data_IF_141362706897
#
_entry.id   IF_141362706897
#
_cell.length_a   1.000
_cell.length_b   1.000
_cell.length_c   1.000
_cell.angle_alpha   90.00
_cell.angle_beta   90.00
_cell.angle_gamma   90.00
#
_symmetry.space_group_name_H-M   'P 1'
#
loop_
_entity.id
_entity.type
_entity.pdbx_description
1 polymer ?
#
# COMPACT_ATOMS: atom_id res chain seq x y z
N UNK A 1 2.51 -51.18 36.29
CA UNK A 1 1.30 -52.16 35.97
C UNK A 1 -0.62 -51.31 35.88
N UNK A 2 -0.84 -52.11 34.43
CA UNK A 2 -2.20 -52.36 33.90
C UNK A 2 -2.81 -51.86 35.11
N UNK A 3 -4.10 -51.35 34.56
CA UNK A 3 -5.00 -50.98 33.63
C UNK A 3 -6.85 -50.41 33.40
N UNK A 4 -6.77 -49.79 32.25
CA UNK A 4 -8.37 -49.67 32.19
C UNK A 4 -9.27 -48.52 32.99
N UNK A 5 -9.86 -47.50 32.68
CA UNK A 5 -11.58 -47.57 31.55
C UNK A 5 -12.55 -48.12 32.50
N UNK A 6 -13.53 -46.71 32.32
CA UNK A 6 -15.09 -47.38 32.41
C UNK A 6 -15.72 -45.94 31.85
N UNK A 7 -16.75 -45.71 31.13
CA UNK A 7 -17.51 -44.71 30.79
C UNK A 7 -18.75 -45.18 31.81
N UNK A 8 -19.70 -44.45 31.48
CA UNK A 8 -21.03 -45.03 31.55
C UNK A 8 -22.07 -43.82 31.14
N UNK A 9 -22.74 -44.75 29.93
CA UNK A 9 -23.99 -43.87 28.69
C UNK A 9 -25.60 -44.02 29.76
N UNK A 10 -26.47 -43.15 29.36
CA UNK A 10 -27.86 -43.26 29.02
C UNK A 10 -28.62 -42.82 30.17
N UNK A 11 -29.96 -42.32 30.48
CA UNK A 11 -31.27 -42.38 29.47
C UNK A 11 -32.17 -41.29 29.20
N UNK A 12 -32.98 -41.34 28.01
CA UNK A 12 -33.95 -40.58 27.57
C UNK A 12 -35.07 -40.38 28.58
N UNK A 13 -35.91 -39.48 28.43
CA UNK A 13 -37.33 -39.45 28.04
C UNK A 13 -38.12 -38.65 27.18
N UNK A 14 -38.77 -38.96 26.31
CA UNK A 14 -40.07 -38.23 25.05
C UNK A 14 -40.92 -37.77 25.58
N UNK A 15 -41.68 -37.20 25.13
CA UNK A 15 -43.42 -36.58 24.82
C UNK A 15 -43.32 -35.29 24.37
N UNK A 16 -44.09 -35.34 23.39
CA UNK A 16 -45.53 -35.63 22.39
C UNK A 16 -45.60 -35.29 20.89
N UNK A 17 -46.49 -35.69 20.46
CA UNK A 17 -46.84 -35.65 18.99
C UNK A 17 -48.23 -35.12 18.82
N UNK A 18 -48.97 -34.13 17.38
CA UNK A 18 -50.29 -34.29 16.78
C UNK A 18 -49.43 -33.45 15.29
N UNK A 19 -49.97 -34.17 14.20
CA UNK A 19 -50.56 -34.60 13.13
C UNK A 19 -51.09 -33.09 12.99
N UNK A 20 -51.14 -33.42 11.50
CA UNK A 20 -52.28 -33.61 10.03
C UNK A 20 -51.37 -32.77 9.19
N UNK A 21 -51.80 -33.53 7.55
CA UNK A 21 -51.56 -33.19 6.28
C UNK A 21 -52.46 -32.20 5.66
N UNK A 22 -51.63 -31.24 5.01
CA UNK A 22 -52.48 -31.62 3.66
C UNK A 22 -51.86 -31.11 2.03
N UNK A 23 -52.42 -30.73 1.13
CA UNK A 23 -51.24 -31.69 0.13
C UNK A 23 -51.03 -30.72 -1.29
N UNK A 24 -50.34 -30.94 -2.09
CA UNK A 24 -49.86 -31.20 -3.58
C UNK A 24 -49.82 -29.81 -3.82
N UNK A 25 -48.94 -29.86 -4.89
CA UNK A 25 -48.40 -29.03 -6.59
C UNK A 25 -47.81 -27.60 -6.37
N UNK A 26 -46.71 -27.81 -6.68
CA UNK A 26 -45.96 -27.85 -8.12
C UNK A 26 -44.30 -27.25 -8.38
N UNK A 27 -43.98 -27.99 -9.86
CA UNK A 27 -42.29 -27.85 -9.76
C UNK A 27 -41.57 -26.09 -10.40
N UNK A 28 -40.90 -26.05 -9.74
CA UNK A 28 -40.09 -25.06 -10.57
C UNK A 28 -38.44 -25.39 -10.59
N UNK A 29 -38.06 -25.25 -11.60
CA UNK A 29 -36.41 -25.99 -12.22
C UNK A 29 -36.31 -24.31 -11.95
N UNK A 30 -35.70 -24.65 -10.78
CA UNK A 30 -34.40 -23.33 -10.61
C UNK A 30 -32.89 -23.62 -11.24
N UNK A 31 -32.99 -23.20 -12.94
CA UNK A 31 -31.49 -23.03 -13.23
C UNK A 31 -30.63 -22.42 -12.62
N UNK A 32 -29.10 -23.60 -12.33
CA UNK A 32 -28.48 -23.00 -11.68
C UNK A 32 -27.54 -22.05 -12.33
N UNK A 33 -27.49 -20.85 -12.47
CA UNK A 33 -26.60 -19.80 -12.64
C UNK A 33 -25.53 -19.63 -12.10
N UNK A 34 -24.24 -20.56 -12.15
CA UNK A 34 -23.10 -20.32 -11.90
C UNK A 34 -22.73 -19.13 -12.00
N UNK A 35 -22.47 -18.14 -11.33
CA UNK A 35 -21.72 -16.71 -10.98
C UNK A 35 -20.11 -16.91 -11.81
N UNK A 36 -19.94 -16.87 -12.52
CA UNK A 36 -18.41 -16.69 -12.98
C UNK A 36 -17.80 -15.35 -11.80
N UNK A 37 -17.71 -15.47 -11.09
CA UNK A 37 -16.63 -14.52 -10.33
C UNK A 37 -15.75 -14.31 -10.98
N UNK A 38 -14.96 -13.41 -12.30
CA UNK A 38 -14.23 -13.52 -12.87
C UNK A 38 -13.72 -12.01 -11.44
N UNK A 39 -12.23 -12.83 -10.85
CA UNK A 39 -11.71 -11.91 -10.01
C UNK A 39 -10.43 -11.31 -10.88
N UNK A 40 -11.47 -10.06 -11.07
CA UNK A 40 -10.24 -9.51 -12.15
C UNK A 40 -9.22 -8.61 -10.96
N UNK A 41 -8.03 -9.75 -11.58
CA UNK A 41 -6.61 -9.26 -10.54
C UNK A 41 -6.14 -8.10 -11.19
N UNK A 42 -6.20 -6.81 -10.22
CA UNK A 42 -5.62 -5.70 -11.02
C UNK A 42 -4.30 -5.59 -10.72
N UNK A 43 -3.55 -6.21 -11.62
CA UNK A 43 -2.47 -5.90 -11.50
C UNK A 43 -2.41 -4.53 -11.54
N UNK A 44 -1.35 -3.81 -10.70
CA UNK A 44 -1.36 -2.36 -10.68
C UNK A 44 0.27 -1.71 -11.20
N UNK A 45 0.04 -1.90 -12.61
CA UNK A 45 1.35 -1.52 -13.41
C UNK A 45 1.28 -0.20 -12.83
N UNK A 46 1.58 0.45 -12.12
CA UNK A 46 2.24 2.13 -11.83
C UNK A 46 3.12 2.15 -11.91
N UNK A 47 3.90 2.51 -12.88
CA UNK A 47 5.46 3.03 -12.05
C UNK A 47 4.84 4.47 -11.74
N UNK A 48 4.08 4.93 -11.32
CA UNK A 48 3.79 6.13 -10.60
C UNK A 48 2.75 6.07 -9.42
N UNK A 49 3.52 6.76 -8.33
CA UNK A 49 2.28 7.38 -6.96
C UNK A 49 2.68 8.38 -6.66
N UNK A 50 1.45 8.29 -5.61
CA UNK A 50 1.23 9.96 -5.33
C UNK A 50 1.65 9.54 -3.84
N UNK A 51 2.78 10.07 -3.43
CA UNK A 51 2.99 10.37 -1.88
C UNK A 51 3.12 12.08 -0.94
N UNK A 52 3.51 11.97 -0.23
CA UNK A 52 3.79 13.42 0.81
C UNK A 52 4.73 13.57 0.75
N UNK A 53 5.27 15.40 0.65
CA UNK A 53 6.82 15.19 0.67
C UNK A 53 7.54 15.45 2.19
N UNK A 54 6.59 15.75 3.28
CA UNK A 54 7.28 15.95 4.45
C UNK A 54 6.04 15.33 5.47
N UNK A 55 6.56 15.51 6.85
CA UNK A 55 6.07 15.64 7.95
C UNK A 55 4.56 16.32 8.38
N UNK A 56 3.62 16.12 8.59
CA UNK A 56 2.56 16.58 8.68
C UNK A 56 1.76 16.92 9.74
N UNK A 57 0.80 16.98 10.26
CA UNK A 57 0.72 17.23 11.45
C UNK A 57 -1.21 17.70 11.90
N UNK A 58 -1.87 17.16 12.14
CA UNK A 58 -3.49 18.08 12.42
C UNK A 58 -3.91 17.55 13.66
N UNK A 59 -4.18 18.48 14.64
CA UNK A 59 -5.05 17.79 16.01
C UNK A 59 -6.65 18.32 15.86
N UNK A 60 -7.38 17.87 16.95
CA UNK A 60 -8.53 18.25 16.94
C UNK A 60 -9.26 18.00 18.24
N UNK A 61 -9.85 18.41 19.19
CA UNK A 61 -10.65 17.71 19.95
C UNK A 61 -11.74 17.29 20.29
N UNK A 62 -12.18 16.29 20.29
CA UNK A 62 -14.09 15.76 20.12
C UNK A 62 -14.25 14.75 21.56
N UNK A 63 -15.20 15.81 22.23
CA UNK A 63 -16.06 15.35 23.55
C UNK A 63 -14.51 14.96 24.54
N UNK A 64 -13.71 16.14 24.44
CA UNK A 64 -12.80 16.54 25.64
C UNK A 64 -11.86 15.79 25.38
N UNK A 65 -11.86 14.54 24.10
CA UNK A 65 -10.56 14.07 23.77
C UNK A 65 -9.80 14.40 22.65
N UNK A 66 -8.52 14.68 23.24
CA UNK A 66 -7.86 15.38 22.21
C UNK A 66 -7.22 14.25 21.39
N UNK A 67 -7.55 14.38 20.15
CA UNK A 67 -6.77 13.28 18.82
C UNK A 67 -5.52 14.42 17.52
N UNK A 68 -4.52 13.98 17.59
CA UNK A 68 -3.40 14.78 17.14
C UNK A 68 -3.05 13.44 15.80
N UNK A 69 -3.27 13.54 15.14
CA UNK A 69 -2.51 13.14 13.65
C UNK A 69 -1.86 13.72 13.12
N UNK A 70 -0.47 12.51 13.20
CA UNK A 70 0.67 12.51 12.37
C UNK A 70 1.21 11.96 11.17
N UNK A 71 1.27 12.10 10.04
CA UNK A 71 1.36 11.86 9.04
C UNK A 71 2.96 11.98 7.71
N UNK A 72 3.04 11.04 7.76
CA UNK A 72 4.93 11.09 7.10
C UNK A 72 5.24 10.00 6.23
N UNK A 73 6.17 10.57 4.78
CA UNK A 73 6.89 9.80 3.99
C UNK A 73 7.73 8.09 4.73
N UNK A 74 6.95 7.18 3.79
CA UNK A 74 8.18 6.14 4.64
C UNK A 74 8.52 5.21 3.36
N UNK A 75 9.61 4.64 3.01
CA UNK A 75 10.20 3.72 2.04
C UNK A 75 9.35 2.29 2.33
N UNK A 76 9.30 1.51 3.29
CA UNK A 76 9.23 0.12 3.77
C UNK A 76 8.94 0.22 4.99
N UNK A 77 8.44 -1.48 5.60
CA UNK A 77 7.92 -1.15 6.63
C UNK A 77 8.77 -0.82 8.16
N UNK A 78 10.25 -1.01 7.66
CA UNK A 78 11.16 -0.36 9.02
C UNK A 78 11.35 1.11 8.96
N UNK A 79 11.13 1.88 8.04
CA UNK A 79 10.90 3.06 8.20
C UNK A 79 9.73 3.27 8.72
N UNK A 80 8.61 2.47 8.57
CA UNK A 80 7.45 3.11 9.13
C UNK A 80 7.24 2.62 10.82
N UNK A 81 8.00 1.59 11.76
CA UNK A 81 8.51 1.70 12.39
C UNK A 81 9.33 2.37 13.58
N UNK A 82 10.25 3.15 12.24
CA UNK A 82 11.50 4.06 12.62
C UNK A 82 10.34 5.52 12.95
N UNK A 83 9.39 5.63 12.06
CA UNK A 83 8.57 7.08 12.48
C UNK A 83 7.50 6.84 13.43
N UNK A 84 7.28 5.80 13.95
CA UNK A 84 6.12 5.31 14.88
C UNK A 84 6.88 5.48 15.98
N UNK A 85 8.02 5.23 16.36
CA UNK A 85 9.12 5.26 17.59
C UNK A 85 9.45 6.88 17.34
N UNK A 86 9.61 7.41 16.72
CA UNK A 86 10.11 9.06 16.63
C UNK A 86 8.81 9.71 16.95
N UNK A 87 7.47 9.66 16.86
CA UNK A 87 5.91 10.76 16.62
C UNK A 87 5.18 10.13 18.04
N UNK A 88 5.48 8.96 18.35
CA UNK A 88 4.55 8.33 19.40
C UNK A 88 4.73 8.83 21.03
N UNK A 89 3.82 9.60 21.38
CA UNK A 89 3.35 9.93 23.08
C UNK A 89 3.27 8.64 23.83
N UNK A 90 4.82 8.44 24.93
CA UNK A 90 4.39 7.28 26.00
C UNK A 90 3.85 7.71 27.04
N UNK A 91 3.27 8.91 27.07
CA UNK A 91 2.20 9.52 27.95
C UNK A 91 0.41 9.70 27.51
N UNK A 92 0.49 9.06 26.24
CA UNK A 92 -0.68 9.21 25.57
C UNK A 92 -1.56 7.96 25.63
N UNK A 93 -2.90 8.01 25.72
CA UNK A 93 -3.83 7.20 26.18
C UNK A 93 -3.65 6.01 25.09
N UNK A 94 -3.36 6.14 24.05
CA UNK A 94 -3.31 5.61 22.71
C UNK A 94 -2.77 6.32 21.49
N UNK A 95 -1.64 5.71 21.18
CA UNK A 95 -0.76 5.67 19.39
C UNK A 95 -1.27 5.03 18.71
N UNK A 96 -2.39 5.06 18.18
CA UNK A 96 -3.10 4.10 16.99
C UNK A 96 -2.26 4.40 15.81
N UNK A 97 -2.14 3.87 14.77
CA UNK A 97 -1.54 4.01 13.30
C UNK A 97 -2.02 3.39 12.27
N UNK A 98 -1.73 3.26 11.16
CA UNK A 98 -1.91 2.17 10.12
C UNK A 98 -0.75 3.40 8.80
N UNK A 99 -0.31 2.41 8.12
CA UNK A 99 0.60 2.37 6.97
C UNK A 99 0.48 2.12 5.75
N UNK A 100 0.78 2.59 4.78
CA UNK A 100 0.45 1.49 3.21
C UNK A 100 1.91 2.05 2.53
N UNK A 101 2.53 1.08 1.78
CA UNK A 101 3.34 0.56 0.82
C UNK A 101 3.10 -0.22 0.03
N UNK A 102 2.15 0.35 -1.16
CA UNK A 102 2.04 -0.17 -2.03
C UNK A 102 1.16 -1.22 -1.67
N UNK A 103 1.32 -2.54 -2.25
CA UNK A 103 -0.07 -3.34 -1.45
C UNK A 103 0.38 -3.82 -0.10
N UNK A 104 1.76 -3.54 0.30
CA UNK A 104 1.99 -4.20 1.59
C UNK A 104 1.23 -2.75 2.88
N UNK A 105 0.19 -3.44 3.29
CA UNK A 105 -0.51 -2.29 4.22
C UNK A 105 -0.62 -3.05 6.06
N UNK A 106 -0.61 -2.10 7.04
CA UNK A 106 -0.31 -2.44 8.14
C UNK A 106 -1.69 -1.72 9.38
N UNK A 107 -2.29 -2.19 10.38
CA UNK A 107 -2.80 -1.23 11.10
C UNK A 107 -2.86 -1.38 12.60
N UNK A 108 -2.89 -0.51 13.56
CA UNK A 108 -2.91 -1.37 14.59
C UNK A 108 -3.74 -0.23 15.64
N UNK A 109 -4.91 -0.52 16.79
CA UNK A 109 -5.71 0.07 17.35
C UNK A 109 -5.03 0.72 18.47
N UNK A 110 -3.75 0.07 19.19
CA UNK A 110 -2.80 0.34 20.64
C UNK A 110 -3.91 0.54 21.92
N UNK A 111 -4.54 -0.61 21.85
CA UNK A 111 -5.31 -0.82 22.70
C UNK A 111 -7.35 -0.54 22.66
N UNK A 112 -7.09 0.58 21.96
CA UNK A 112 -8.85 0.87 21.87
C UNK A 112 -9.29 -0.92 21.43
N UNK A 113 -10.94 -0.86 21.43
CA UNK A 113 -11.64 -1.72 20.79
C UNK A 113 -11.34 -2.21 19.64
N UNK A 114 -11.17 -3.17 19.20
CA UNK A 114 -10.63 -3.29 18.08
C UNK A 114 -11.46 -3.36 16.62
N UNK A 115 -10.25 -2.75 15.85
CA UNK A 115 -11.16 -2.02 14.19
C UNK A 115 -11.62 -0.69 14.71
N UNK A 116 -11.59 -0.32 16.18
CA UNK A 116 -12.26 1.22 15.98
C UNK A 116 -11.40 2.36 15.86
N UNK A 117 -10.27 2.22 14.90
CA UNK A 117 -8.53 3.07 15.36
C UNK A 117 -8.02 3.06 14.19
N UNK A 118 -7.40 1.82 13.78
CA UNK A 118 -6.17 1.56 12.98
C UNK A 118 -7.38 1.37 11.54
N UNK A 119 -7.82 0.49 11.66
CA UNK A 119 -8.72 0.56 10.46
C UNK A 119 -9.46 1.46 10.06
N UNK A 120 -9.79 2.45 10.37
CA UNK A 120 -10.44 3.95 10.33
C UNK A 120 -9.12 4.54 9.50
N UNK A 121 -8.18 4.41 10.25
CA UNK A 121 -6.85 5.51 9.83
C UNK A 121 -6.10 4.87 8.61
N UNK A 122 -6.24 3.77 8.21
CA UNK A 122 -5.98 2.60 7.05
C UNK A 122 -6.59 3.19 6.14
N UNK A 123 -8.58 3.42 6.06
CA UNK A 123 -9.31 3.72 5.19
C UNK A 123 -9.35 4.92 4.58
N UNK A 124 -9.14 6.40 5.39
CA UNK A 124 -8.42 7.50 5.10
C UNK A 124 -7.44 7.56 4.47
N UNK A 125 -6.05 6.25 4.60
CA UNK A 125 -5.12 6.63 3.70
C UNK A 125 -5.27 5.96 2.51
N UNK A 126 -6.22 4.85 2.11
CA UNK A 126 -6.41 4.16 0.68
C UNK A 126 -7.68 5.48 -0.22
N UNK A 127 -8.68 5.93 1.00
CA UNK A 127 -9.26 7.10 -0.20
C UNK A 127 -8.62 8.16 -0.01
N UNK A 128 -7.42 8.49 0.25
CA UNK A 128 -7.14 9.70 -0.01
C UNK A 128 -5.90 9.40 -1.45
N UNK A 129 -6.22 8.32 -1.93
CA UNK A 129 -4.99 8.30 -3.16
C UNK A 129 -3.72 8.32 -2.86
N UNK A 130 -3.09 8.30 -1.68
CA UNK A 130 -1.50 8.04 -1.54
C UNK A 130 -1.29 7.12 -0.79
N UNK A 131 0.10 6.62 -1.42
CA UNK A 131 0.84 5.33 -1.28
C UNK A 131 2.68 5.86 -0.12
N UNK A 132 2.68 5.41 0.14
CA UNK A 132 4.32 5.43 0.86
C UNK A 132 4.33 6.29 1.84
N UNK A 133 3.31 5.85 2.70
CA UNK A 133 2.68 6.94 4.07
C UNK A 133 2.33 6.02 5.34
N UNK A 134 2.92 6.49 6.65
CA UNK A 134 1.90 6.00 7.73
C UNK A 134 1.27 7.13 8.69
N UNK A 135 0.43 6.90 9.32
CA UNK A 135 -0.19 8.09 9.90
C UNK A 135 -0.43 7.21 11.42
N UNK A 136 -0.31 8.43 12.40
CA UNK A 136 0.29 7.82 13.64
C UNK A 136 -1.18 8.97 14.41
N UNK A 137 -1.87 8.22 14.85
CA UNK A 137 -2.96 9.26 15.91
C UNK A 137 -2.60 9.06 16.99
N UNK A 138 -2.27 10.18 17.70
CA UNK A 138 -2.30 10.19 19.16
C UNK A 138 -3.18 10.70 19.91
N UNK A 139 -4.07 9.86 20.90
CA UNK A 139 -5.19 10.28 21.56
C UNK A 139 -5.15 10.27 23.12
N UNK A 140 -5.42 11.24 23.65
CA UNK A 140 -5.50 11.65 25.10
C UNK A 140 -7.11 11.68 25.56
N UNK A 141 -7.17 10.87 26.51
CA UNK A 141 -8.59 10.20 26.92
C UNK A 141 -9.47 11.59 27.33
N UNK A 142 -10.44 12.17 27.41
CA UNK A 142 -11.34 13.59 28.08
C UNK A 142 -11.81 13.46 29.05
N UNK A 143 -12.23 11.78 29.20
CA UNK A 143 -13.17 11.66 30.09
C UNK A 143 -14.55 11.50 29.90
N UNK A 144 -14.66 11.32 28.31
CA UNK A 144 -15.91 11.52 28.13
C UNK A 144 -15.80 9.91 26.74
N UNK A 145 -16.64 9.20 27.18
CA UNK A 145 -16.58 7.90 26.29
C UNK A 145 -16.98 7.93 25.13
N UNK A 146 -16.39 7.77 23.69
CA UNK A 146 -17.20 7.98 22.53
C UNK A 146 -18.05 7.28 21.83
N UNK A 147 -17.97 5.95 22.38
CA UNK A 147 -18.42 4.68 21.52
C UNK A 147 -17.95 4.45 20.62
N UNK A 148 -18.02 2.65 20.28
CA UNK A 148 -17.70 2.22 18.40
C UNK A 148 -17.47 3.16 17.18
N UNK A 149 -19.13 3.80 17.08
CA UNK A 149 -19.18 4.98 15.61
C UNK A 149 -18.65 5.70 16.22
N UNK A 150 -17.94 6.39 17.12
CA UNK A 150 -17.64 7.93 17.69
C UNK A 150 -16.05 7.85 17.54
N UNK A 151 -15.39 6.87 17.85
CA UNK A 151 -14.15 6.51 17.56
C UNK A 151 -13.58 6.44 15.75
N UNK A 152 -14.37 5.07 15.28
CA UNK A 152 -14.36 4.99 14.09
C UNK A 152 -14.25 6.48 13.39
N UNK A 153 -15.16 7.35 13.49
CA UNK A 153 -15.38 8.75 12.96
C UNK A 153 -14.35 9.40 13.20
N UNK A 154 -13.91 9.66 14.72
CA UNK A 154 -12.70 10.45 15.12
C UNK A 154 -11.05 9.88 14.61
N UNK A 155 -11.10 9.30 14.35
CA UNK A 155 -9.73 8.51 14.44
C UNK A 155 -9.65 8.58 12.81
N UNK A 156 -11.27 7.83 12.06
CA UNK A 156 -10.68 8.35 10.77
C UNK A 156 -10.94 9.95 10.07
N UNK A 157 -11.57 10.39 10.68
CA UNK A 157 -12.10 11.85 10.45
C UNK A 157 -10.45 12.12 10.50
N UNK A 158 -9.68 12.22 11.73
CA UNK A 158 -8.09 12.96 11.46
C UNK A 158 -7.45 13.17 11.24
N UNK A 159 -7.10 11.43 10.37
CA UNK A 159 -6.50 11.60 9.75
C UNK A 159 -6.43 11.87 8.61
N UNK A 160 -7.68 11.61 8.15
CA UNK A 160 -8.12 12.33 6.44
C UNK A 160 -7.90 13.90 6.50
N UNK A 161 -8.27 14.56 7.31
CA UNK A 161 -7.67 16.28 7.34
C UNK A 161 -6.20 16.56 7.74
N UNK A 162 -5.80 15.61 8.15
CA UNK A 162 -4.18 15.88 7.95
C UNK A 162 -3.12 15.04 6.76
N UNK A 163 -4.25 13.96 6.10
CA UNK A 163 -3.77 13.45 4.25
C UNK A 163 -4.27 14.76 3.60
N UNK A 164 -4.92 15.48 3.93
CA UNK A 164 -6.23 16.31 2.86
C UNK A 164 -4.86 18.20 2.71
N UNK A 165 -4.51 17.92 4.27
CA UNK A 165 -3.41 19.28 4.39
C UNK A 165 -1.78 19.33 3.97
N UNK A 166 -1.84 17.63 3.43
CA UNK A 166 -0.29 17.30 3.42
C UNK A 166 -0.01 17.60 2.21
N UNK A 167 1.53 18.60 1.34
CA UNK A 167 1.98 18.47 0.40
C UNK A 167 2.64 17.29 -0.58
N UNK A 168 1.56 16.86 -1.20
CA UNK A 168 1.78 16.18 -2.34
C UNK A 168 2.98 16.21 -3.26
N UNK A 169 3.57 14.60 -3.94
CA UNK A 169 4.12 14.60 -4.49
C UNK A 169 4.01 13.58 -5.41
N UNK A 170 4.25 13.22 -6.94
CA UNK A 170 3.78 12.69 -7.77
C UNK A 170 5.36 11.95 -7.92
N UNK A 171 5.51 10.69 -7.84
CA UNK A 171 7.02 10.24 -7.75
C UNK A 171 6.72 8.65 -9.00
N UNK A 172 7.59 8.85 -9.91
CA UNK A 172 7.58 8.03 -10.82
C UNK A 172 9.00 7.23 -10.35
N UNK A 173 8.48 5.47 -10.51
CA UNK A 173 9.22 4.57 -10.73
C UNK A 173 10.21 4.85 -11.55
N UNK A 174 11.94 4.94 -11.76
CA UNK A 174 13.27 4.60 -12.34
C UNK A 174 13.27 3.39 -13.05
N UNK A 175 13.47 2.76 -14.30
CA UNK A 175 13.92 1.90 -14.41
C UNK A 175 15.45 1.99 -14.89
N UNK A 176 15.81 0.64 -14.67
CA UNK A 176 17.71 0.76 -14.65
C UNK A 176 17.80 0.50 -16.16
N UNK A 177 18.50 0.94 -17.13
CA UNK A 177 19.04 1.21 -18.42
C UNK A 177 20.29 0.98 -18.53
N UNK A 178 20.88 -0.12 -19.48
CA UNK A 178 22.24 0.24 -19.94
C UNK A 178 21.85 0.34 -21.74
N UNK A 179 22.67 0.54 -21.81
CA UNK A 179 23.73 0.73 -23.62
C UNK A 179 24.81 0.49 -24.21
N UNK A 180 25.45 -0.57 -24.74
CA UNK A 180 26.70 -0.54 -25.41
C UNK A 180 26.82 -0.04 -26.56
N UNK A 181 27.66 1.07 -26.54
CA UNK A 181 27.76 2.36 -27.40
C UNK A 181 29.37 2.62 -28.18
N UNK A 182 29.50 2.52 -28.96
CA UNK A 182 30.78 2.92 -29.51
C UNK A 182 30.94 4.83 -28.61
N UNK A 183 32.28 4.57 -29.30
CA UNK A 183 32.75 5.80 -28.59
C UNK A 183 32.75 7.26 -29.85
N UNK A 184 32.33 6.82 -31.26
CA UNK A 184 32.04 7.72 -32.00
C UNK A 184 30.51 8.53 -31.87
N UNK A 185 29.63 7.64 -31.34
CA UNK A 185 27.96 8.07 -30.91
C UNK A 185 28.07 8.33 -29.37
N UNK A 186 28.96 8.55 -28.85
CA UNK A 186 28.89 8.66 -27.42
C UNK A 186 28.14 10.68 -26.97
N UNK A 187 28.49 11.21 -27.77
CA UNK A 187 28.16 12.74 -27.93
C UNK A 187 26.51 12.58 -28.23
N UNK A 188 25.92 11.78 -29.20
CA UNK A 188 24.26 11.58 -29.48
C UNK A 188 24.01 10.73 -28.41
N UNK A 189 24.28 10.00 -27.98
CA UNK A 189 24.05 9.07 -26.56
C UNK A 189 23.70 10.70 -25.17
N UNK A 190 24.35 10.82 -25.21
CA UNK A 190 24.37 12.14 -23.56
C UNK A 190 23.72 13.11 -23.56
N UNK A 191 23.49 13.71 -25.83
CA UNK A 191 22.27 14.59 -25.80
C UNK A 191 21.14 13.93 -25.34
N UNK A 192 20.84 12.60 -25.82
CA UNK A 192 19.46 12.20 -25.77
C UNK A 192 19.15 11.80 -24.38
N UNK A 193 19.97 11.85 -23.49
CA UNK A 193 20.22 10.87 -21.89
C UNK A 193 19.62 12.43 -21.40
N UNK A 194 20.29 13.52 -21.65
CA UNK A 194 19.74 14.62 -21.53
C UNK A 194 18.59 15.47 -21.19
N UNK A 195 18.04 15.23 -22.29
CA UNK A 195 16.63 15.42 -22.96
C UNK A 195 15.88 14.85 -22.07
N UNK A 196 15.88 13.35 -21.80
CA UNK A 196 14.98 12.58 -21.04
C UNK A 196 15.05 12.34 -19.46
N UNK A 197 15.93 13.50 -19.03
CA UNK A 197 16.31 13.89 -17.50
C UNK A 197 16.77 12.46 -16.81
N UNK A 198 17.27 11.83 -17.29
CA UNK A 198 17.84 10.81 -16.83
C UNK A 198 19.04 10.73 -15.78
N UNK A 199 18.59 10.07 -14.50
CA UNK A 199 19.36 10.04 -13.45
C UNK A 199 21.10 8.47 -13.32
N UNK A 200 21.98 8.79 -12.65
CA UNK A 200 22.78 7.72 -12.46
C UNK A 200 23.76 7.70 -13.00
N UNK A 201 23.92 8.45 -14.42
CA UNK A 201 24.40 8.21 -15.50
C UNK A 201 26.11 7.01 -15.16
N UNK A 202 26.37 6.45 -15.32
CA UNK A 202 27.70 5.62 -15.36
C UNK A 202 28.05 5.06 -16.58
N UNK A 203 29.36 5.40 -17.01
CA UNK A 203 30.36 4.89 -18.09
C UNK A 203 31.20 3.90 -17.41
N UNK A 204 31.15 2.63 -18.05
CA UNK A 204 32.21 1.15 -18.03
C UNK A 204 33.20 1.20 -19.19
N UNK A 205 34.68 1.19 -19.09
CA UNK A 205 35.38 1.52 -19.74
C UNK A 205 36.15 -0.05 -20.30
N UNK A 206 35.68 -0.77 -18.73
CA UNK A 206 36.32 -2.01 -19.23
C UNK A 206 35.77 -3.27 -19.30
N UNK A 207 34.03 -3.05 -19.66
CA UNK A 207 33.14 -4.18 -20.28
C UNK A 207 33.12 -3.91 -21.78
N UNK A 208 33.27 -3.39 -22.52
CA UNK A 208 33.35 -3.08 -23.63
C UNK A 208 34.27 -3.95 -24.77
N UNK A 209 34.42 -4.14 -25.47
CA UNK A 209 34.97 -4.89 -27.20
C UNK A 209 35.68 -3.77 -27.64
N UNK A 210 37.09 -4.27 -28.38
CA UNK A 210 37.25 -2.94 -29.02
C UNK A 210 36.56 -1.54 -29.84
N UNK A 211 36.69 -0.79 -29.14
CA UNK A 211 35.97 0.82 -29.64
C UNK A 211 34.26 1.02 -29.22
N UNK A 212 34.12 0.03 -27.68
CA UNK A 212 32.71 0.38 -27.27
C UNK A 212 32.43 0.70 -25.65
N UNK A 213 31.78 0.97 -25.43
CA UNK A 213 31.72 1.28 -23.79
C UNK A 213 30.30 1.06 -23.18
N UNK A 214 29.96 0.46 -21.99
CA UNK A 214 28.90 0.45 -21.93
C UNK A 214 28.45 1.83 -20.55
N UNK A 215 27.06 2.18 -21.03
CA UNK A 215 26.51 2.96 -20.30
C UNK A 215 25.39 2.84 -19.53
N UNK A 216 25.36 2.91 -18.52
CA UNK A 216 24.12 2.57 -17.58
C UNK A 216 24.05 3.94 -16.82
N UNK A 217 22.33 4.10 -17.01
CA UNK A 217 21.72 5.09 -16.20
C UNK A 217 20.20 4.69 -15.71
N UNK A 218 19.57 5.43 -15.51
CA UNK A 218 17.95 5.58 -14.87
C UNK A 218 16.72 6.66 -15.58
N UNK A 219 15.94 6.00 -15.61
CA UNK A 219 14.90 6.38 -16.29
C UNK A 219 13.42 6.10 -15.97
N UNK A 220 12.51 7.15 -15.73
CA UNK A 220 11.15 6.94 -15.82
C UNK A 220 10.91 6.11 -16.56
N UNK A 221 10.14 5.42 -15.96
CA UNK A 221 9.56 4.03 -16.40
C UNK A 221 8.81 4.31 -17.70
N UNK A 222 7.72 4.95 -17.66
CA UNK A 222 6.67 6.08 -18.66
C UNK A 222 7.93 6.11 -20.14
N UNK A 223 9.20 6.68 -20.16
CA UNK A 223 9.89 7.24 -21.05
C UNK A 223 11.72 6.23 -21.17
N UNK A 224 10.89 5.16 -20.69
CA UNK A 224 12.22 4.34 -21.35
C UNK A 224 12.18 3.71 -22.67
N UNK A 225 10.73 3.70 -23.60
CA UNK A 225 10.98 3.17 -24.28
C UNK A 225 11.04 4.22 -25.54
N UNK A 226 10.55 5.17 -25.39
CA UNK A 226 10.37 6.51 -25.91
C UNK A 226 12.35 7.09 -26.10
N UNK A 227 12.95 6.99 -25.18
CA UNK A 227 14.29 7.47 -25.16
C UNK A 227 15.13 6.05 -25.59
N UNK A 228 15.20 4.51 -25.86
CA UNK A 228 15.52 3.56 -27.02
C UNK A 228 14.96 4.44 -28.26
N UNK A 229 13.99 4.33 -28.22
CA UNK A 229 13.31 4.99 -29.86
C UNK A 229 14.65 6.32 -30.55
N UNK A 230 14.27 7.04 -29.55
CA UNK A 230 14.76 8.41 -29.79
C UNK A 230 16.54 8.08 -30.12
N UNK A 231 17.24 7.23 -29.26
CA UNK A 231 18.74 7.52 -29.34
C UNK A 231 18.75 6.21 -30.59
N UNK A 232 17.81 5.12 -30.87
CA UNK A 232 18.26 4.66 -32.28
C UNK A 232 17.46 5.42 -33.62
N UNK A 233 16.86 6.11 -33.16
CA UNK A 233 16.08 7.42 -34.81
C UNK A 233 17.58 8.21 -34.97
N UNK A 234 18.33 8.77 -34.49
CA UNK A 234 19.64 9.49 -34.09
C UNK A 234 20.89 9.10 -34.08
N UNK A 235 21.09 7.52 -34.40
CA UNK A 235 22.21 6.68 -34.48
C UNK A 235 22.31 6.16 -35.72
N UNK A 236 23.21 6.43 -36.23
CA UNK A 236 23.44 5.84 -37.56
C UNK A 236 23.66 4.25 -37.86
N UNK A 237 23.92 3.67 -36.63
CA UNK A 237 23.96 2.35 -35.86
C UNK A 237 22.73 2.00 -35.29
N UNK A 238 22.44 0.68 -35.21
CA UNK A 238 21.68 -0.64 -34.51
C UNK A 238 22.30 -0.25 -33.01
N UNK A 239 21.83 0.35 -31.93
CA UNK A 239 22.26 0.20 -30.54
C UNK A 239 21.67 -0.55 -29.88
N UNK A 240 22.21 -2.00 -28.90
CA UNK A 240 21.24 -3.05 -28.01
C UNK A 240 21.11 -2.73 -26.65
N UNK A 241 20.26 -1.71 -26.43
CA UNK A 241 20.06 -1.73 -24.55
C UNK A 241 19.55 -2.80 -24.08
N UNK A 242 19.57 -2.48 -22.77
CA UNK A 242 19.63 -3.45 -21.76
C UNK A 242 18.95 -3.02 -20.87
N UNK A 243 17.77 -3.70 -20.38
CA UNK A 243 16.61 -3.49 -19.39
C UNK A 243 17.18 -4.27 -18.05
N UNK A 244 17.36 -3.83 -17.00
CA UNK A 244 17.59 -4.55 -15.85
C UNK A 244 16.81 -4.97 -14.74
#
# INVERSE_FOLDING_TARGET
>A
MRVAITIPTYHQHCYHCHRIYTSFVSAAAATSRRRRNTTMASTSKSGEFTTIQEKVTFDKEIKKSKFIAIAGPISDEKSAMSFLSQVRDPRATHNCWAYKVGEQYRSNDDGEPSGTAGKPIQSAIDSSGIDRVMVVVIRYFGGIKLGTGGLVRAYGGVASECLRNAPRCLVKTKVPMGVEVPFDLLGVLYHQLQSFQVEGIKQDYDTGKDGTTMVTFKVDFDQAEKLEEAVKANCSRELKFFKR
#
